data_IF_664568732176
#
_entry.id   IF_664568732176
#
_cell.length_a   1.000
_cell.length_b   1.000
_cell.length_c   1.000
_cell.angle_alpha   90.00
_cell.angle_beta   90.00
_cell.angle_gamma   90.00
#
_symmetry.space_group_name_H-M   'P 1'
#
loop_
_entity.id
_entity.type
_entity.pdbx_description
1 polymer ?
#
# COMPACT_ATOMS: atom_id res chain seq x y z
N UNK A 1 -3.37 10.40 -32.53
CA UNK A 1 -4.08 11.34 -32.17
C UNK A 1 -4.69 10.09 -30.82
N UNK A 2 -4.50 11.05 -29.42
CA UNK A 2 -5.21 9.97 -27.64
C UNK A 2 -5.35 11.55 -27.73
N UNK A 3 -6.72 11.14 -27.10
CA UNK A 3 -7.85 12.44 -26.37
C UNK A 3 -7.72 12.32 -25.13
N UNK A 4 -6.74 13.26 -24.61
CA UNK A 4 -6.85 13.41 -22.87
C UNK A 4 -8.07 13.67 -22.15
N UNK A 5 -9.15 12.65 -21.47
CA UNK A 5 -10.12 13.42 -20.81
C UNK A 5 -9.27 13.09 -19.37
N UNK A 6 -10.04 14.50 -18.97
CA UNK A 6 -10.13 14.86 -17.31
C UNK A 6 -10.45 13.70 -16.70
N UNK A 7 -9.72 12.74 -16.06
CA UNK A 7 -10.24 11.68 -15.57
C UNK A 7 -10.20 11.73 -14.07
N UNK A 8 -10.88 11.84 -13.04
CA UNK A 8 -10.95 11.86 -12.05
C UNK A 8 -11.43 10.49 -11.30
N UNK A 9 -10.33 9.70 -11.88
CA UNK A 9 -10.88 7.99 -11.21
C UNK A 9 -10.71 7.85 -10.19
N UNK A 10 -11.97 7.78 -9.23
CA UNK A 10 -11.69 6.90 -7.78
C UNK A 10 -11.86 5.41 -8.34
N UNK A 11 -10.18 4.60 -8.56
CA UNK A 11 -10.70 3.15 -9.64
C UNK A 11 -11.31 2.49 -8.95
N UNK A 12 -12.08 1.65 -9.63
CA UNK A 12 -13.06 0.82 -9.22
C UNK A 12 -12.33 -0.54 -8.53
N UNK A 13 -11.25 -0.65 -8.52
CA UNK A 13 -9.87 -2.07 -8.50
C UNK A 13 -9.27 -0.74 -7.08
N UNK A 14 -9.39 -2.35 -6.32
CA UNK A 14 -8.43 -2.07 -4.74
C UNK A 14 -7.01 -1.17 -5.06
N UNK A 15 -6.36 -0.76 -4.02
CA UNK A 15 -4.53 -0.74 -4.51
C UNK A 15 -4.22 -2.30 -4.79
N UNK A 16 -3.14 -2.21 -5.52
CA UNK A 16 -2.16 -3.46 -5.30
C UNK A 16 -0.97 -3.24 -4.46
N UNK A 17 -0.76 -4.27 -4.14
CA UNK A 17 0.59 -4.23 -2.82
C UNK A 17 1.20 -5.63 -3.63
N UNK A 18 2.71 -5.53 -4.26
CA UNK A 18 3.65 -6.65 -4.22
C UNK A 18 4.64 -6.27 -3.13
N UNK A 19 5.64 -7.49 -2.57
CA UNK A 19 6.31 -7.56 -1.72
C UNK A 19 7.75 -8.21 -2.20
N UNK A 20 8.70 -7.60 -2.05
CA UNK A 20 10.23 -8.45 -2.40
C UNK A 20 10.95 -8.41 -0.87
N UNK A 21 10.99 -9.97 -0.79
CA UNK A 21 11.95 -10.36 0.50
C UNK A 21 13.47 -10.34 0.14
N UNK A 22 14.46 -9.20 0.36
CA UNK A 22 15.52 -9.37 0.60
C UNK A 22 16.13 -10.88 0.83
N UNK A 23 16.62 -11.83 0.31
CA UNK A 23 16.82 -12.65 0.91
C UNK A 23 17.98 -12.55 1.87
N UNK A 24 18.83 -11.81 1.79
CA UNK A 24 20.73 -11.53 2.75
C UNK A 24 20.16 -10.65 4.08
N UNK A 25 18.84 -10.16 3.90
CA UNK A 25 18.24 -9.20 5.30
C UNK A 25 17.02 -9.42 5.83
N UNK A 26 16.71 -9.37 6.43
CA UNK A 26 15.34 -9.30 7.25
C UNK A 26 14.68 -7.99 6.97
N UNK A 27 14.95 -7.71 5.69
CA UNK A 27 14.10 -6.84 5.01
C UNK A 27 13.48 -7.10 3.87
N UNK A 28 12.33 -6.15 3.75
CA UNK A 28 11.00 -6.42 2.71
C UNK A 28 10.71 -5.48 2.63
N UNK A 29 10.70 -5.39 0.78
CA UNK A 29 10.21 -4.22 0.51
C UNK A 29 9.05 -4.09 -0.63
N UNK A 30 8.06 -3.39 0.21
CA UNK A 30 6.50 -3.36 -0.31
C UNK A 30 6.39 -2.25 -1.09
N UNK A 31 5.63 -2.73 -2.66
CA UNK A 31 5.56 -1.45 -3.37
C UNK A 31 4.48 -1.59 -3.60
N UNK A 32 3.62 0.03 -2.69
CA UNK A 32 1.90 0.17 -3.35
C UNK A 32 1.72 0.77 -4.54
N UNK A 33 1.02 0.06 -5.46
CA UNK A 33 0.57 1.23 -6.18
C UNK A 33 -1.01 1.01 -6.51
N UNK A 34 -1.18 2.15 -7.41
CA UNK A 34 -2.83 2.10 -7.45
C UNK A 34 -3.01 3.32 -8.70
N UNK A 35 -3.33 2.29 -9.53
CA UNK A 35 -4.11 3.04 -11.47
C UNK A 35 -4.71 3.57 -11.21
N UNK A 36 -4.76 5.21 -11.39
CA UNK A 36 -5.94 6.47 -11.28
C UNK A 36 -6.05 7.05 -10.61
N UNK A 37 -5.17 6.73 -9.32
CA UNK A 37 -5.91 7.61 -7.52
C UNK A 37 -4.20 8.79 -8.10
N UNK A 38 -5.18 10.45 -8.33
CA UNK A 38 -4.81 11.10 -8.29
C UNK A 38 -4.76 11.81 -6.86
N UNK A 39 -5.69 11.24 -6.21
CA UNK A 39 -5.82 11.77 -4.81
C UNK A 39 -5.44 11.03 -3.54
N UNK A 40 -4.55 9.91 -3.83
CA UNK A 40 -3.76 9.21 -2.88
C UNK A 40 -2.48 9.92 -2.46
N UNK A 41 -2.75 10.40 -0.89
CA UNK A 41 -1.23 11.61 -0.54
C UNK A 41 -0.28 10.96 0.26
N UNK A 42 -0.60 9.70 0.84
CA UNK A 42 0.08 9.00 1.54
C UNK A 42 -0.41 7.36 1.13
N UNK A 43 0.44 6.39 2.08
CA UNK A 43 0.32 4.92 1.58
C UNK A 43 0.63 4.70 3.07
N UNK A 44 -0.05 3.69 3.70
CA UNK A 44 0.27 3.13 5.07
C UNK A 44 0.26 1.43 5.39
N UNK A 45 1.41 0.89 5.36
CA UNK A 45 1.78 -0.11 5.05
C UNK A 45 0.96 -1.07 6.66
N UNK A 46 0.14 -1.73 6.89
CA UNK A 46 -0.59 -2.42 7.60
C UNK A 46 -0.21 -4.31 7.33
N UNK A 47 0.38 -4.62 8.58
CA UNK A 47 0.13 -6.35 9.04
C UNK A 47 -0.81 -6.59 9.44
N UNK A 48 -1.13 -7.89 9.76
CA UNK A 48 -2.04 -8.75 9.86
C UNK A 48 -1.26 -10.02 10.25
N UNK A 49 -2.51 -10.85 11.21
CA UNK A 49 -1.51 -12.19 11.97
C UNK A 49 -2.68 -13.16 10.98
N UNK A 50 -3.30 -12.89 10.57
CA UNK A 50 -4.60 -13.39 9.63
C UNK A 50 -5.06 -12.90 8.01
N UNK A 51 -5.17 -13.26 7.23
CA UNK A 51 -5.60 -13.34 5.63
C UNK A 51 -6.84 -12.45 5.95
N UNK A 52 -7.74 -12.36 6.84
CA UNK A 52 -9.03 -11.50 6.82
C UNK A 52 -8.64 -9.57 7.07
N UNK A 53 -7.29 -9.85 7.68
CA UNK A 53 -6.84 -8.56 7.91
C UNK A 53 -7.45 -8.25 9.21
N UNK A 54 -7.94 -9.14 10.24
CA UNK A 54 -8.33 -8.58 11.64
C UNK A 54 -7.52 -8.02 12.41
N UNK A 55 -7.68 -7.11 13.48
CA UNK A 55 -6.76 -6.35 13.93
C UNK A 55 -5.48 -6.23 13.08
N UNK A 56 -5.85 -5.91 12.05
CA UNK A 56 -4.15 -4.95 10.96
C UNK A 56 -3.79 -3.62 11.60
N UNK A 57 -2.88 -3.93 12.19
CA UNK A 57 -1.76 -2.89 12.72
C UNK A 57 -0.97 -1.64 11.61
N UNK A 58 -0.87 -0.46 11.88
CA UNK A 58 -0.24 0.44 11.24
C UNK A 58 1.36 0.15 11.50
N UNK A 59 2.27 -0.16 10.46
CA UNK A 59 3.66 -0.74 10.63
C UNK A 59 4.39 0.74 10.46
N UNK A 60 4.10 1.37 8.75
CA UNK A 60 4.16 1.91 8.78
C UNK A 60 3.84 3.15 7.14
N UNK A 61 3.75 4.80 7.64
CA UNK A 61 3.14 5.60 6.72
C UNK A 61 4.42 5.76 5.91
N UNK A 62 4.24 5.74 4.23
CA UNK A 62 4.85 6.92 3.78
C UNK A 62 4.23 8.14 2.71
N UNK A 63 4.84 9.41 2.34
CA UNK A 63 4.30 10.13 1.95
C UNK A 63 4.14 9.29 -0.01
N UNK A 64 3.11 9.63 -0.56
CA UNK A 64 3.15 9.48 -2.16
C UNK A 64 4.09 10.63 -2.51
N UNK A 65 4.96 10.16 -3.08
CA UNK A 65 6.33 11.24 -3.74
C UNK A 65 6.21 10.45 -5.41
N UNK A 66 5.61 9.45 -5.74
CA UNK A 66 5.85 9.12 -7.11
C UNK A 66 4.51 8.62 -7.43
N UNK A 67 4.14 8.16 -8.67
CA UNK A 67 3.45 6.62 -9.20
C UNK A 67 3.22 5.29 -8.03
N UNK A 68 4.61 4.71 -8.28
CA UNK A 68 5.27 3.90 -7.15
C UNK A 68 5.44 4.01 -5.93
N UNK A 69 5.30 3.80 -4.74
CA UNK A 69 5.86 4.05 -3.78
C UNK A 69 6.56 2.67 -2.89
N UNK A 70 7.41 2.61 -2.74
CA UNK A 70 8.59 1.75 -1.62
C UNK A 70 8.69 1.80 0.00
N UNK A 71 8.02 1.30 0.59
CA UNK A 71 8.00 0.82 2.19
C UNK A 71 8.62 -0.15 2.24
N UNK A 72 10.15 0.30 2.44
CA UNK A 72 10.95 -0.93 3.37
C UNK A 72 10.91 -1.35 4.53
N UNK A 73 10.70 -2.48 5.19
CA UNK A 73 10.34 -2.67 6.46
C UNK A 73 11.27 -3.77 7.41
N UNK A 74 11.89 -3.23 8.22
CA UNK A 74 12.57 -4.69 8.68
C UNK A 74 11.71 -5.90 9.66
N UNK A 75 11.14 -7.21 8.82
CA UNK A 75 10.17 -8.34 9.02
C UNK A 75 10.46 -8.57 10.36
N UNK A 76 11.88 -8.50 10.92
CA UNK A 76 12.09 -9.42 12.10
C UNK A 76 11.81 -8.62 13.32
N UNK A 77 11.45 -6.81 12.84
CA UNK A 77 10.73 -6.45 14.35
C UNK A 77 9.60 -6.24 13.85
N UNK A 78 8.60 -7.03 13.00
CA UNK A 78 6.92 -6.88 12.57
C UNK A 78 6.74 -8.39 12.16
N UNK A 79 6.15 -9.32 13.32
CA UNK A 79 6.16 -10.73 12.83
C UNK A 79 5.30 -10.81 12.58
N UNK A 80 4.40 -10.30 11.48
CA UNK A 80 3.04 -10.00 10.86
C UNK A 80 3.29 -11.00 9.69
N UNK A 81 2.30 -12.13 9.03
CA UNK A 81 2.10 -12.79 8.05
C UNK A 81 1.26 -12.82 7.27
N UNK A 82 0.51 -11.88 7.01
CA UNK A 82 -0.26 -10.69 6.45
C UNK A 82 0.13 -9.39 5.73
N UNK A 83 0.21 -8.55 4.97
CA UNK A 83 0.53 -7.39 4.69
C UNK A 83 -0.17 -6.65 3.54
N UNK A 84 -0.90 -5.43 4.19
CA UNK A 84 -2.01 -4.95 2.91
C UNK A 84 -1.19 -3.49 3.29
N UNK A 85 -1.86 -2.68 2.13
CA UNK A 85 -1.31 -1.54 2.04
C UNK A 85 -2.94 -0.53 1.89
N UNK A 86 -3.17 0.49 2.45
CA UNK A 86 -3.64 1.53 2.47
C UNK A 86 -3.30 2.99 2.33
N UNK A 87 -4.32 3.35 1.01
CA UNK A 87 -4.28 4.30 0.59
C UNK A 87 -5.21 5.70 1.10
N UNK A 88 -3.96 6.91 1.63
CA UNK A 88 -4.96 8.05 2.46
C UNK A 88 -4.82 9.20 1.71
N UNK A 89 -5.82 9.93 1.25
CA UNK A 89 -6.08 11.39 0.68
C UNK A 89 -5.36 12.23 1.68
N UNK A 90 -5.21 13.28 0.99
CA UNK A 90 -4.80 14.99 1.57
C UNK A 90 -5.42 15.15 3.00
N UNK A 91 -7.50 14.74 2.62
CA UNK A 91 -7.40 15.24 3.86
C UNK A 91 -8.06 14.29 5.22
N UNK A 92 -6.53 13.12 4.90
CA UNK A 92 -6.41 12.04 5.92
C UNK A 92 -7.53 10.89 5.84
N UNK A 93 -8.41 10.92 4.62
CA UNK A 93 -9.72 9.68 4.63
C UNK A 93 -8.89 8.48 3.73
N UNK A 94 -9.37 7.58 4.46
CA UNK A 94 -9.37 6.37 3.92
C UNK A 94 -9.58 6.67 2.23
N UNK A 95 -8.93 6.51 1.49
CA UNK A 95 -9.31 5.91 -0.19
C UNK A 95 -9.90 5.01 -0.40
N UNK A 96 -8.90 3.95 0.01
CA UNK A 96 -8.96 2.18 -0.43
C UNK A 96 -7.86 1.41 0.30
N UNK A 97 -7.98 0.56 0.56
CA UNK A 97 -7.27 -0.65 0.91
C UNK A 97 -7.28 -1.93 0.26
N UNK A 98 -5.61 -2.42 0.36
CA UNK A 98 -5.84 -3.66 -0.61
C UNK A 98 -5.85 -4.69 0.05
N UNK A 99 -5.94 -5.87 -0.34
CA UNK A 99 -6.29 -7.09 -0.20
C UNK A 99 -4.53 -7.63 0.99
N UNK A 100 -5.14 -8.44 2.04
CA UNK A 100 -3.86 -9.16 2.87
C UNK A 100 -3.39 -9.85 1.80
N UNK A 101 -2.08 -10.17 1.85
CA UNK A 101 -0.93 -10.95 1.08
C UNK A 101 0.53 -11.25 1.92
N UNK A 102 0.69 -12.84 1.93
CA UNK A 102 1.20 -13.12 2.91
C UNK A 102 2.50 -13.43 2.13
#
# INVERSE_FOLDING_TARGET
>A
RALRYNWTGIPKDSPSIEFVNARKSNLTSFYASWNGATETAKWELLGAADPSGSNGVSLYNQTKSRFETAITISTAAHPYNYYAVRAIGSSGKVLGTSEFLS
#
